data_IF_268317703848
#
_entry.id   IF_268317703848
#
_cell.length_a   1.000
_cell.length_b   1.000
_cell.length_c   1.000
_cell.angle_alpha   90.00
_cell.angle_beta   90.00
_cell.angle_gamma   90.00
#
_symmetry.space_group_name_H-M   'P 1'
#
loop_
_entity.id
_entity.type
_entity.pdbx_description
1 polymer ?
#
# COMPACT_ATOMS: atom_id res chain seq x y z
N UNK A 1 -6.99 -6.81 -15.97
CA UNK A 1 -6.20 -5.28 -15.39
C UNK A 1 -5.41 -4.81 -16.07
N UNK A 2 -4.87 -3.52 -15.97
CA UNK A 2 -4.02 -2.63 -16.19
C UNK A 2 -2.35 -3.71 -16.00
N UNK A 3 -1.77 -3.75 -14.82
CA UNK A 3 -1.18 -4.43 -14.26
C UNK A 3 -0.98 -6.17 -14.97
N UNK A 4 -2.04 -6.90 -15.06
CA UNK A 4 -2.29 -8.04 -15.62
C UNK A 4 -1.56 -8.06 -17.37
N UNK A 5 -2.53 -7.16 -18.20
CA UNK A 5 -2.62 -6.75 -19.18
C UNK A 5 -0.54 -6.57 -19.52
N UNK A 6 0.07 -5.75 -18.82
CA UNK A 6 1.22 -5.67 -18.74
C UNK A 6 2.15 -6.89 -18.43
N UNK A 7 1.96 -7.53 -17.51
CA UNK A 7 2.32 -9.01 -17.50
C UNK A 7 2.51 -9.99 -18.14
N UNK A 8 1.19 -9.76 -18.71
CA UNK A 8 1.05 -11.19 -19.83
C UNK A 8 1.89 -10.34 -21.36
N UNK A 9 1.65 -9.15 -21.38
CA UNK A 9 2.48 -8.72 -22.78
C UNK A 9 4.10 -8.65 -22.37
N UNK A 10 4.35 -9.01 -21.24
CA UNK A 10 6.04 -8.91 -20.86
C UNK A 10 6.62 -7.45 -20.26
N UNK A 11 5.93 -6.64 -20.27
CA UNK A 11 6.27 -5.28 -20.05
C UNK A 11 6.44 -5.18 -18.20
N UNK A 12 5.65 -5.84 -17.29
CA UNK A 12 6.26 -6.14 -15.90
C UNK A 12 6.67 -7.29 -16.19
N UNK A 13 7.41 -7.63 -14.47
CA UNK A 13 8.10 -8.89 -14.72
C UNK A 13 7.81 -9.09 -13.20
N UNK A 14 7.60 -10.07 -12.73
CA UNK A 14 7.36 -11.19 -11.41
C UNK A 14 8.92 -11.08 -10.40
N UNK A 15 8.62 -10.28 -9.17
CA UNK A 15 10.06 -10.41 -8.25
C UNK A 15 9.86 -10.86 -7.15
N UNK A 16 10.64 -10.66 -6.55
CA UNK A 16 10.40 -11.35 -5.34
C UNK A 16 9.83 -10.31 -4.25
N UNK A 17 8.87 -10.39 -4.02
CA UNK A 17 7.89 -9.15 -3.15
C UNK A 17 7.67 -10.20 -1.75
N UNK A 18 7.54 -9.40 -0.73
CA UNK A 18 6.90 -9.35 0.59
C UNK A 18 5.83 -10.15 0.64
N UNK A 19 5.16 -9.06 0.37
CA UNK A 19 3.23 -9.49 -0.12
C UNK A 19 2.24 -8.74 1.41
N UNK A 20 2.97 -8.60 2.39
CA UNK A 20 2.21 -8.09 3.06
C UNK A 20 3.14 -7.04 4.26
N UNK A 21 3.52 -5.68 3.08
CA UNK A 21 4.68 -4.83 3.78
C UNK A 21 3.96 -3.93 4.54
N UNK A 22 2.77 -4.27 5.09
CA UNK A 22 2.01 -3.16 6.47
C UNK A 22 3.67 -2.85 7.40
N UNK A 23 3.66 -1.85 8.02
CA UNK A 23 4.17 -0.91 9.15
C UNK A 23 4.43 -1.93 10.34
N UNK A 24 3.31 -2.84 10.79
CA UNK A 24 3.39 -3.87 11.88
C UNK A 24 4.68 -4.80 11.58
N UNK A 25 4.62 -5.18 10.43
CA UNK A 25 5.68 -6.17 9.83
C UNK A 25 7.35 -5.90 9.87
N UNK A 26 7.40 -4.61 10.31
CA UNK A 26 8.83 -3.52 10.55
C UNK A 26 9.39 -3.90 12.26
N UNK A 27 10.20 -4.58 12.40
CA UNK A 27 10.76 -4.23 13.57
C UNK A 27 11.31 -2.56 13.66
N UNK A 28 11.37 -2.09 14.56
CA UNK A 28 11.93 -1.10 14.99
C UNK A 28 12.64 -0.81 16.41
N UNK A 29 14.03 -0.33 16.33
CA UNK A 29 14.69 -0.41 17.92
C UNK A 29 14.44 0.83 18.60
N UNK A 30 13.52 0.89 19.72
CA UNK A 30 12.91 1.69 20.58
C UNK A 30 13.85 2.76 20.67
N UNK A 31 15.46 2.16 20.98
CA UNK A 31 15.94 3.75 21.42
C UNK A 31 16.93 4.36 20.29
N UNK A 32 16.96 3.78 18.96
CA UNK A 32 17.33 4.88 18.16
C UNK A 32 16.45 5.04 17.26
N UNK A 33 15.00 4.34 17.31
CA UNK A 33 14.11 4.49 16.36
C UNK A 33 14.59 4.01 14.67
N UNK A 34 15.53 3.01 14.62
CA UNK A 34 15.33 2.43 13.53
C UNK A 34 15.01 1.04 12.84
N UNK A 35 14.97 1.17 11.34
CA UNK A 35 14.13 -0.54 11.50
C UNK A 35 15.60 -1.58 11.72
N UNK A 36 15.44 -2.37 12.45
CA UNK A 36 16.16 -3.72 12.63
C UNK A 36 16.17 -4.62 11.60
N UNK A 37 14.52 -5.18 11.63
CA UNK A 37 14.12 -5.94 10.75
C UNK A 37 12.72 -6.12 10.21
N UNK A 38 12.46 -6.89 8.75
CA UNK A 38 11.27 -7.54 8.39
C UNK A 38 10.83 -8.77 9.38
N UNK A 39 9.67 -8.75 8.77
CA UNK A 39 9.43 -9.84 9.97
C UNK A 39 7.78 -10.44 8.65
N UNK A 40 7.36 -11.79 9.10
CA UNK A 40 6.06 -12.42 8.78
C UNK A 40 6.19 -12.70 7.30
N UNK A 41 7.44 -13.50 7.15
CA UNK A 41 8.16 -13.90 5.67
C UNK A 41 7.27 -14.85 5.22
N UNK A 42 6.07 -15.68 5.32
CA UNK A 42 5.08 -16.78 4.72
C UNK A 42 4.94 -16.13 3.66
N UNK A 43 4.27 -14.90 3.73
CA UNK A 43 3.56 -14.55 2.47
C UNK A 43 5.04 -13.94 1.09
N UNK A 44 5.87 -14.36 1.33
CA UNK A 44 7.23 -13.98 -0.02
C UNK A 44 7.04 -14.97 -0.67
N UNK A 45 6.76 -14.47 -2.51
CA UNK A 45 6.62 -15.33 -3.45
C UNK A 45 7.01 -14.08 -4.59
N UNK A 46 7.04 -15.00 -5.41
CA UNK A 46 6.88 -14.06 -7.09
C UNK A 46 6.10 -13.23 -6.99
N UNK A 47 5.90 -11.74 -7.51
CA UNK A 47 4.78 -10.70 -7.18
C UNK A 47 4.78 -9.73 -8.08
N UNK A 48 4.24 -8.73 -7.69
CA UNK A 48 4.46 -7.32 -8.37
C UNK A 48 5.23 -6.44 -7.40
N UNK A 49 6.15 -5.44 -8.04
CA UNK A 49 6.77 -5.05 -6.61
C UNK A 49 6.04 -3.89 -6.28
N UNK A 50 4.77 -3.27 -7.12
CA UNK A 50 3.83 -2.16 -6.87
C UNK A 50 2.72 -2.86 -5.89
N UNK A 51 2.68 -4.02 -5.27
CA UNK A 51 2.10 -4.57 -4.02
C UNK A 51 2.88 -3.75 -3.00
N UNK A 52 3.91 -4.55 -3.09
CA UNK A 52 4.69 -4.33 -1.64
C UNK A 52 4.39 -2.72 -1.28
N UNK A 53 4.68 -1.72 -2.51
CA UNK A 53 4.48 -0.36 -2.90
C UNK A 53 3.35 0.02 -1.92
N UNK A 54 2.41 -0.50 -2.37
CA UNK A 54 0.57 0.20 -2.01
C UNK A 54 0.62 -0.92 -1.01
N UNK A 55 0.57 -1.75 -0.49
CA UNK A 55 -0.02 -2.00 0.69
C UNK A 55 1.07 -1.36 1.71
N UNK A 56 2.33 -0.76 1.90
CA UNK A 56 2.92 -0.15 2.56
C UNK A 56 1.88 1.33 3.11
N UNK A 57 1.58 1.94 1.44
CA UNK A 57 1.32 3.16 1.26
C UNK A 57 -0.41 2.69 2.11
N UNK A 58 -1.09 1.95 1.99
CA UNK A 58 -2.54 2.32 2.48
C UNK A 58 -2.38 2.24 4.39
N UNK A 59 -1.07 1.46 4.46
CA UNK A 59 -1.22 1.81 6.20
C UNK A 59 -0.20 3.10 6.51
N UNK A 60 0.81 3.03 6.10
CA UNK A 60 1.82 3.94 6.31
C UNK A 60 2.01 5.50 5.99
N UNK A 61 0.91 5.68 4.82
CA UNK A 61 0.60 7.11 4.66
C UNK A 61 -1.21 7.36 4.69
N UNK A 62 -2.03 6.28 5.27
CA UNK A 62 -3.26 6.95 5.98
C UNK A 62 -2.66 7.88 7.12
N UNK A 63 -3.87 9.05 7.58
CA UNK A 63 -4.01 9.59 8.53
C UNK A 63 -4.71 8.94 9.59
N UNK A 64 -5.74 7.82 9.33
CA UNK A 64 -6.50 7.28 10.46
C UNK A 64 -5.79 6.00 10.67
N UNK A 65 -6.48 5.15 11.52
CA UNK A 65 -6.60 3.69 11.98
C UNK A 65 -7.29 3.15 10.49
N UNK A 66 -7.35 1.98 10.15
CA UNK A 66 -7.51 0.76 9.03
C UNK A 66 -9.20 0.36 9.66
N UNK A 67 -9.48 0.79 10.28
CA UNK A 67 -11.13 0.80 10.96
C UNK A 67 -11.61 2.36 11.62
N UNK A 68 -11.37 3.51 11.46
CA UNK A 68 -11.54 4.61 11.66
C UNK A 68 -13.30 4.79 11.04
N UNK A 69 -14.14 5.41 12.23
CA UNK A 69 -15.61 4.94 11.91
C UNK A 69 -16.00 6.67 11.18
N UNK A 70 -14.86 8.17 11.44
CA UNK A 70 -15.35 9.15 11.07
C UNK A 70 -14.14 9.41 9.93
N UNK A 71 -15.18 9.30 9.04
CA UNK A 71 -14.04 9.56 7.52
C UNK A 71 -13.59 10.52 7.34
N UNK A 72 -13.76 11.55 7.70
CA UNK A 72 -13.28 12.78 7.62
C UNK A 72 -12.57 13.02 7.87
N UNK A 73 -11.50 12.40 8.89
CA UNK A 73 -10.00 12.25 9.46
C UNK A 73 -9.04 11.31 8.25
N UNK A 74 -9.40 10.48 7.42
CA UNK A 74 -9.15 9.09 6.37
C UNK A 74 -8.97 10.08 5.01
N UNK A 75 -7.53 10.10 5.38
CA UNK A 75 -6.64 10.83 4.34
C UNK A 75 -5.38 10.39 3.75
N UNK A 76 -4.92 10.47 2.73
CA UNK A 76 -3.65 10.06 2.21
C UNK A 76 -3.01 11.09 2.11
N UNK A 77 -1.63 11.04 3.82
CA UNK A 77 -1.04 12.28 3.43
C UNK A 77 0.18 12.19 2.60
N UNK A 78 0.49 13.29 1.83
CA UNK A 78 1.57 13.16 0.89
C UNK A 78 2.81 13.15 1.65
N UNK A 79 2.89 14.23 2.63
CA UNK A 79 4.19 13.54 2.99
C UNK A 79 4.96 12.47 3.78
N UNK A 80 4.01 11.97 4.34
CA UNK A 80 4.27 10.54 4.09
C UNK A 80 4.26 9.63 3.00
N UNK A 81 3.40 10.11 2.28
CA UNK A 81 3.80 9.25 0.96
C UNK A 81 4.99 9.54 0.22
N UNK A 82 5.60 11.00 0.07
CA UNK A 82 6.78 11.34 -0.42
C UNK A 82 8.10 10.62 0.27
N UNK A 83 7.98 10.74 2.19
CA UNK A 83 8.97 10.04 2.45
C UNK A 83 9.11 8.37 2.44
N UNK A 84 7.69 7.79 2.48
CA UNK A 84 7.81 6.86 2.02
C UNK A 84 8.70 5.93 0.64
N UNK A 85 8.44 7.18 -0.48
CA UNK A 85 8.46 6.66 -1.76
C UNK A 85 9.94 6.51 -2.18
N UNK A 86 10.78 7.82 -1.41
CA UNK A 86 11.94 7.51 -1.08
C UNK A 86 12.75 6.51 -0.36
N UNK A 87 12.12 6.31 1.02
CA UNK A 87 12.92 5.10 0.94
C UNK A 87 12.78 4.32 0.53
N UNK A 88 11.74 3.75 -0.47
CA UNK A 88 11.40 2.63 -0.99
C UNK A 88 12.35 2.38 -2.37
N UNK A 89 11.76 3.83 -3.20
CA UNK A 89 13.13 4.00 -4.14
C UNK A 89 15.16 3.60 -3.90
N UNK A 90 15.09 4.10 -3.24
CA UNK A 90 16.28 4.00 -2.45
C UNK A 90 16.66 2.39 -1.66
N UNK A 91 16.23 2.60 -1.34
CA UNK A 91 16.13 0.63 -0.81
C UNK A 91 16.13 -0.18 -2.31
N UNK A 92 15.46 0.04 -3.21
CA UNK A 92 15.78 -0.74 -4.28
C UNK A 92 16.74 -0.17 -5.17
N UNK A 93 16.99 0.90 -5.39
CA UNK A 93 18.48 1.39 -6.07
C UNK A 93 17.96 1.15 -7.61
N UNK A 94 18.22 0.92 -8.38
CA UNK A 94 18.62 1.05 -9.87
C UNK A 94 17.76 -0.14 -10.47
N UNK A 95 17.25 -1.18 -9.26
CA UNK A 95 16.30 -2.59 -9.51
C UNK A 95 15.39 -2.59 -10.26
N UNK A 96 14.44 -1.29 -10.31
CA UNK A 96 13.24 -0.94 -10.99
C UNK A 96 13.32 -0.63 -12.68
N UNK A 97 12.15 -1.20 -13.09
CA UNK A 97 12.05 0.08 -14.59
C UNK A 97 11.29 1.10 -14.80
N UNK A 98 11.87 2.08 -15.29
CA UNK A 98 11.35 3.18 -15.23
C UNK A 98 9.34 2.74 -15.32
N UNK A 99 8.97 2.09 -16.35
CA UNK A 99 7.35 1.36 -16.12
C UNK A 99 6.95 1.26 -14.82
N UNK A 100 7.92 0.22 -13.72
CA UNK A 100 7.87 -0.21 -12.43
C UNK A 100 7.27 1.30 -11.42
N UNK A 101 8.31 1.99 -11.99
CA UNK A 101 8.02 3.48 -11.13
C UNK A 101 7.16 3.89 -11.30
N UNK A 102 6.67 4.30 -12.55
CA UNK A 102 5.89 4.78 -12.83
C UNK A 102 4.19 4.39 -12.49
N UNK A 103 4.37 3.29 -12.16
CA UNK A 103 3.12 3.16 -11.45
C UNK A 103 2.94 2.19 -10.35
N UNK A 104 3.80 2.72 -9.35
CA UNK A 104 3.46 3.07 -7.97
C UNK A 104 2.42 3.41 -7.62
N UNK A 105 2.37 4.96 -8.02
CA UNK A 105 0.91 5.42 -7.31
C UNK A 105 -0.35 4.71 -7.86
N UNK A 106 -0.27 4.11 -8.80
CA UNK A 106 -1.35 2.48 -9.36
C UNK A 106 -1.49 1.90 -8.38
N UNK A 107 -0.46 1.30 -7.64
CA UNK A 107 0.28 0.10 -6.53
C UNK A 107 -0.56 0.80 -5.10
N UNK A 108 -0.36 1.78 -4.91
CA UNK A 108 -1.36 2.62 -3.77
C UNK A 108 -2.51 2.36 -3.95
N UNK A 109 -3.23 2.75 -5.03
CA UNK A 109 -4.65 2.69 -5.29
C UNK A 109 -5.01 1.42 -5.36
N UNK A 110 -4.44 0.46 -5.99
CA UNK A 110 -5.02 -0.85 -6.49
C UNK A 110 -5.28 -1.40 -4.92
N UNK A 111 -3.75 -1.77 -4.23
CA UNK A 111 -3.92 -2.49 -2.82
C UNK A 111 -4.70 -2.13 -1.79
N UNK A 112 -4.95 -0.73 -1.58
CA UNK A 112 -6.03 -0.03 -0.98
C UNK A 112 -7.43 -0.34 -1.55
N UNK A 113 -7.76 -0.61 -2.48
CA UNK A 113 -9.01 -1.02 -3.10
C UNK A 113 -9.30 -2.46 -2.96
N UNK A 114 -8.37 -3.46 -3.22
CA UNK A 114 -8.24 -4.60 -3.07
C UNK A 114 -8.68 -5.46 -1.40
N UNK A 115 -8.18 -4.35 -0.72
CA UNK A 115 -8.45 -4.47 0.74
C UNK A 115 -9.64 -4.07 1.17
N UNK A 116 -10.00 -2.96 0.49
CA UNK A 116 -11.66 -2.64 1.43
C UNK A 116 -12.50 -3.35 0.33
N UNK A 117 -12.01 -4.26 -0.58
CA UNK A 117 -13.04 -5.35 -1.14
C UNK A 117 -13.16 -6.31 -0.05
N UNK A 118 -12.07 -7.16 0.13
CA UNK A 118 -11.86 -8.30 1.04
C UNK A 118 -12.56 -7.81 2.48
N UNK A 119 -12.55 -6.71 2.75
CA UNK A 119 -13.19 -6.01 3.74
C UNK A 119 -14.63 -6.50 4.00
N UNK A 120 -14.96 -6.00 2.78
CA UNK A 120 -16.51 -5.88 2.31
C UNK A 120 -16.58 -7.50 2.20
N UNK A 121 -16.41 -8.25 1.65
CA UNK A 121 -16.68 -9.69 1.11
C UNK A 121 -16.67 -10.56 2.66
N UNK A 122 -15.66 -10.23 3.32
CA UNK A 122 -15.61 -11.04 4.58
C UNK A 122 -17.65 -10.57 5.73
N UNK A 123 -17.41 -9.48 5.30
CA UNK A 123 -18.63 -8.75 6.22
C UNK A 123 -19.78 -9.55 5.72
N UNK A 124 -20.19 -9.20 4.42
CA UNK A 124 -21.08 -10.21 3.67
C UNK A 124 -21.11 -11.74 4.03
N UNK A 125 -20.18 -12.64 3.99
CA UNK A 125 -19.76 -13.99 4.43
C UNK A 125 -20.03 -14.21 5.96
N UNK A 126 -20.42 -12.70 7.43
CA UNK A 126 -20.79 -13.28 8.43
C UNK A 126 -19.43 -13.04 9.14
N UNK A 127 -18.12 -12.37 8.77
CA UNK A 127 -16.81 -12.15 9.07
C UNK A 127 -16.39 -12.98 9.80
N UNK A 128 -15.91 -14.20 9.00
CA UNK A 128 -15.36 -15.65 8.84
C UNK A 128 -14.07 -15.23 8.86
N UNK A 129 -13.32 -14.51 8.21
CA UNK A 129 -11.65 -13.95 7.61
C UNK A 129 -11.09 -13.57 8.66
N UNK A 130 -11.23 -11.90 8.57
CA UNK A 130 -10.55 -11.22 9.56
C UNK A 130 -11.09 -11.26 10.75
N UNK A 131 -10.00 -11.29 11.49
CA UNK A 131 -10.93 -11.05 13.65
C UNK A 131 -11.06 -9.73 13.69
N UNK A 132 -12.81 -9.41 14.20
CA UNK A 132 -13.32 -8.42 14.49
C UNK A 132 -13.39 -8.13 15.70
N UNK A 133 -13.29 -6.70 16.30
CA UNK A 133 -13.20 -6.70 17.65
C UNK A 133 -15.15 -5.85 18.31
N UNK A 134 -15.65 -6.21 17.45
CA UNK A 134 -16.91 -5.29 17.48
C UNK A 134 -17.64 -5.73 16.30
N UNK A 135 -18.97 -5.75 16.30
CA UNK A 135 -20.14 -5.69 15.50
C UNK A 135 -19.55 -4.14 13.94
N UNK A 136 -20.08 -4.54 12.76
CA UNK A 136 -19.47 -4.01 11.66
C UNK A 136 -18.14 -4.00 11.31
N UNK A 137 -17.38 -4.52 12.25
CA UNK A 137 -15.80 -3.75 11.82
C UNK A 137 -15.19 -4.02 11.04
N UNK A 138 -15.35 -4.67 10.02
CA UNK A 138 -14.85 -5.33 8.62
C UNK A 138 -15.55 -4.40 7.66
N UNK A 139 -16.88 -4.03 8.02
CA UNK A 139 -18.05 -2.98 7.35
C UNK A 139 -17.34 -1.53 7.67
N UNK A 140 -16.56 -1.25 8.26
CA UNK A 140 -16.31 0.17 9.09
C UNK A 140 -14.50 0.16 8.42
N UNK A 141 -14.08 -0.78 8.27
CA UNK A 141 -12.44 -1.06 7.19
C UNK A 141 -13.16 -1.07 6.23
N UNK A 142 -13.91 -1.51 5.45
CA UNK A 142 -14.15 -1.30 3.72
C UNK A 142 -14.01 -0.04 3.40
N UNK A 143 -15.25 0.32 4.44
CA UNK A 143 -15.54 2.46 4.39
C UNK A 143 -14.41 3.50 4.67
N UNK A 144 -13.41 2.77 5.50
CA UNK A 144 -12.36 3.46 5.40
C UNK A 144 -11.34 3.29 4.13
N UNK A 145 -10.86 1.83 3.64
CA UNK A 145 -10.39 1.78 2.97
C UNK A 145 -10.99 2.42 1.50
N UNK A 146 -12.28 2.54 1.07
CA UNK A 146 -12.91 3.42 0.54
C UNK A 146 -12.39 4.83 0.05
N UNK A 147 -12.37 5.13 1.51
CA UNK A 147 -12.73 6.77 1.35
C UNK A 147 -10.72 7.27 1.37
N UNK A 148 -9.96 6.24 1.41
CA UNK A 148 -8.51 6.20 1.28
C UNK A 148 -8.77 6.80 -0.55
N UNK A 149 -9.00 5.37 -0.91
CA UNK A 149 -8.96 5.65 -2.63
C UNK A 149 -9.73 6.60 -3.28
N UNK A 150 -10.98 7.34 -2.74
CA UNK A 150 -11.62 8.62 -3.00
C UNK A 150 -10.32 9.45 -2.65
N UNK A 151 -9.58 9.60 -1.77
CA UNK A 151 -9.10 10.78 -1.06
C UNK A 151 -7.69 10.67 -2.14
N UNK A 152 -7.12 9.40 -2.54
CA UNK A 152 -5.96 9.08 -3.55
C UNK A 152 -6.68 9.63 -5.03
N UNK A 153 -7.19 9.56 -5.54
CA UNK A 153 -7.83 10.06 -6.92
C UNK A 153 -8.24 11.53 -7.17
N UNK A 154 -8.64 11.91 -5.73
CA UNK A 154 -8.48 13.68 -5.41
C UNK A 154 -7.24 14.12 -6.19
N UNK A 155 -5.86 13.83 -5.09
CA UNK A 155 -4.41 13.66 -4.93
C UNK A 155 -3.82 13.04 -6.23
N UNK A 156 -4.16 12.67 -6.96
CA UNK A 156 -3.67 11.77 -8.09
C UNK A 156 -2.57 12.39 -9.07
N UNK A 157 -2.88 13.42 -9.45
CA UNK A 157 -1.43 14.38 -10.05
C UNK A 157 -0.58 14.84 -9.72
N UNK A 158 -0.49 14.55 -7.97
CA UNK A 158 0.50 15.02 -7.04
C UNK A 158 0.98 14.23 -6.68
N UNK A 159 0.39 12.84 -6.35
CA UNK A 159 1.03 11.31 -6.08
C UNK A 159 2.06 10.97 -7.36
N UNK A 160 1.50 11.36 -8.62
CA UNK A 160 2.29 11.28 -9.75
C UNK A 160 3.81 11.74 -9.93
N UNK A 161 3.54 13.66 -9.77
CA UNK A 161 4.40 14.53 -9.41
C UNK A 161 5.83 14.05 -8.20
N UNK A 162 5.24 13.69 -7.24
CA UNK A 162 5.91 12.85 -6.06
C UNK A 162 6.97 11.95 -6.46
N UNK A 163 6.25 11.17 -7.17
CA UNK A 163 7.12 9.49 -7.52
C UNK A 163 8.01 10.53 -8.96
N UNK A 164 7.52 10.40 -9.65
CA UNK A 164 8.49 11.36 -10.36
C UNK A 164 9.86 12.47 -10.40
N UNK A 165 9.47 13.73 -9.48
CA UNK A 165 10.45 14.12 -8.43
C UNK A 165 11.24 13.42 -7.78
N UNK A 166 10.85 12.46 -6.85
CA UNK A 166 11.78 11.48 -5.83
C UNK A 166 12.69 10.25 -6.79
N UNK A 167 11.85 10.13 -7.88
CA UNK A 167 12.81 9.27 -8.99
C UNK A 167 14.51 9.35 -9.56
N UNK A 168 13.86 11.12 -9.58
CA UNK A 168 14.73 11.80 -10.43
C UNK A 168 16.08 12.11 -9.52
N UNK A 169 15.84 12.33 -8.34
CA UNK A 169 16.65 12.76 -6.42
C UNK A 169 17.64 11.27 -6.41
N UNK A 170 16.93 9.90 -6.54
CA UNK A 170 17.59 8.93 -6.27
C UNK A 170 18.17 7.59 -7.19
#
# INVERSE_FOLDING_TARGET
>A
SEFMDRLESGELSLRVTHNDTKLNNVMIDDLTGKGICVIDLDTVMPGLVMNDFGDSIRTGASTAEEDEINLSLVSCSMELFETYTRGFLKGCGNSLTPLEVSLLPMGAKMMTYENGIRFLTDYLQGDVYFKIARENHNLDRCRTQLKLVEDMEAKWDQMQEIVQKVSAEV
#
